data_IF_146175634598
#
_entry.id   IF_146175634598
#
_cell.length_a   1.000
_cell.length_b   1.000
_cell.length_c   1.000
_cell.angle_alpha   90.00
_cell.angle_beta   90.00
_cell.angle_gamma   90.00
#
_symmetry.space_group_name_H-M   'P 1'
#
loop_
_entity.id
_entity.type
_entity.pdbx_description
1 polymer ?
#
# COMPACT_ATOMS: atom_id res chain seq x y z
N UNK A 1 27.52 39.38 37.16
CA UNK A 1 25.81 39.47 36.81
C UNK A 1 26.22 38.46 35.52
N UNK A 2 25.39 37.77 35.61
CA UNK A 2 25.09 36.43 34.89
C UNK A 2 24.01 36.49 33.85
N UNK A 3 24.44 36.37 32.57
CA UNK A 3 23.24 36.49 31.85
C UNK A 3 22.66 34.87 31.63
N UNK A 4 21.55 34.37 31.69
CA UNK A 4 21.09 32.88 31.88
C UNK A 4 20.20 33.24 30.53
N UNK A 5 21.41 32.82 29.40
CA UNK A 5 20.75 31.98 27.97
C UNK A 5 19.16 30.96 28.60
N UNK A 6 18.21 31.86 27.87
CA UNK A 6 16.93 30.67 28.30
C UNK A 6 17.24 29.91 27.04
N UNK A 7 17.65 28.83 27.11
CA UNK A 7 17.56 28.15 26.22
C UNK A 7 16.15 27.35 25.94
N UNK A 8 15.90 28.47 24.79
CA UNK A 8 14.50 27.86 23.89
C UNK A 8 14.08 26.17 24.12
N UNK A 9 13.00 26.46 25.13
CA UNK A 9 12.14 24.92 24.96
C UNK A 9 11.86 24.51 23.22
N UNK A 10 12.56 23.66 22.76
CA UNK A 10 11.92 22.79 21.12
C UNK A 10 10.85 22.58 21.77
N UNK A 11 9.22 22.78 22.05
CA UNK A 11 8.62 22.28 22.34
C UNK A 11 8.01 21.29 21.03
N UNK A 12 8.28 20.02 21.94
CA UNK A 12 7.98 19.02 20.90
C UNK A 12 6.61 19.17 20.52
N UNK A 13 6.36 18.65 19.35
CA UNK A 13 5.23 19.24 18.36
C UNK A 13 4.58 17.77 18.86
N UNK A 14 2.85 17.83 18.94
CA UNK A 14 2.07 16.72 19.28
C UNK A 14 2.30 15.69 18.26
N UNK A 15 2.60 14.50 18.66
CA UNK A 15 2.66 13.06 17.68
C UNK A 15 1.61 13.46 16.45
N UNK A 16 2.37 13.78 14.97
CA UNK A 16 1.64 13.55 13.66
C UNK A 16 0.79 12.40 13.40
N UNK A 17 -0.14 11.91 12.62
CA UNK A 17 -1.09 11.29 12.75
C UNK A 17 -1.50 11.30 10.84
N UNK A 18 -1.37 10.23 10.19
CA UNK A 18 -1.32 10.32 8.82
C UNK A 18 -2.54 8.74 8.76
N UNK A 19 -4.22 9.17 8.47
CA UNK A 19 -5.06 7.84 7.79
C UNK A 19 -4.43 7.62 6.39
N UNK A 20 -3.80 6.91 6.51
CA UNK A 20 -3.95 6.01 4.94
C UNK A 20 -4.52 5.01 4.88
N UNK A 21 -5.15 5.63 4.00
CA UNK A 21 -6.50 4.73 3.65
C UNK A 21 -6.08 3.45 2.42
N UNK A 22 -6.76 2.18 2.79
CA UNK A 22 -6.48 1.12 1.68
C UNK A 22 -8.03 0.47 0.76
N UNK A 23 -7.69 0.57 -0.72
CA UNK A 23 -8.41 0.35 -1.36
C UNK A 23 -7.96 -0.89 -2.26
N UNK A 24 -8.45 -1.23 -3.13
CA UNK A 24 -7.96 -2.50 -4.35
C UNK A 24 -9.06 -1.92 -5.79
N UNK A 25 -10.58 -2.59 -5.91
CA UNK A 25 -10.72 -2.25 -6.88
C UNK A 25 -11.89 -1.11 -6.59
N UNK A 26 -11.99 -0.58 -8.18
CA UNK A 26 -13.49 0.21 -7.66
C UNK A 26 -14.42 0.46 -9.12
N UNK A 27 -14.96 -0.95 -9.00
CA UNK A 27 -16.03 -1.02 -9.88
C UNK A 27 -17.91 -1.93 -9.44
N UNK A 28 -18.63 -1.91 -9.98
CA UNK A 28 -19.85 -2.15 -9.85
C UNK A 28 -19.75 -3.70 -9.61
N UNK A 29 -19.43 -4.47 -10.03
CA UNK A 29 -19.27 -5.96 -9.91
C UNK A 29 -18.16 -6.43 -9.22
N UNK A 30 -18.64 -7.60 -8.42
CA UNK A 30 -17.73 -8.47 -7.83
C UNK A 30 -18.11 -9.84 -7.46
N UNK A 31 -17.72 -10.23 -7.29
CA UNK A 31 -17.31 -11.91 -6.65
C UNK A 31 -17.50 -11.44 -5.02
N UNK A 32 -18.24 -12.93 -4.93
CA UNK A 32 -18.26 -12.83 -3.55
C UNK A 32 -16.17 -13.27 -2.68
N UNK A 33 -15.38 -13.55 -3.26
CA UNK A 33 -14.28 -12.96 -2.73
C UNK A 33 -13.66 -12.09 -2.32
N UNK A 34 -13.86 -10.88 -3.94
CA UNK A 34 -13.39 -9.40 -3.89
C UNK A 34 -14.24 -8.63 -3.01
N UNK A 35 -16.05 -9.06 -2.66
CA UNK A 35 -16.76 -8.42 -2.19
C UNK A 35 -16.16 -6.96 -1.38
N UNK A 36 -15.32 -7.71 -0.38
CA UNK A 36 -14.70 -6.68 0.73
C UNK A 36 -13.59 -5.43 0.17
N UNK A 37 -12.95 -5.96 -0.84
CA UNK A 37 -12.09 -5.40 -1.65
C UNK A 37 -12.84 -4.19 -3.05
N UNK A 38 -13.83 -4.90 -2.96
CA UNK A 38 -14.29 -3.74 -3.91
C UNK A 38 -15.39 -2.63 -3.64
N UNK A 39 -15.29 -1.47 -4.06
CA UNK A 39 -16.23 -0.30 -3.71
C UNK A 39 -16.48 -0.05 -5.10
N UNK A 40 -17.93 0.91 -5.06
CA UNK A 40 -18.44 0.74 -6.36
C UNK A 40 -18.18 2.52 -6.47
N UNK A 41 -18.13 2.52 -8.14
CA UNK A 41 -18.00 4.89 -8.38
C UNK A 41 -18.80 5.36 -7.66
N UNK A 42 -19.67 5.08 -6.94
CA UNK A 42 -20.74 6.00 -6.35
C UNK A 42 -19.65 6.20 -4.87
N UNK A 43 -20.17 4.74 -4.49
CA UNK A 43 -19.67 4.87 -3.23
C UNK A 43 -18.30 5.60 -3.27
N UNK A 44 -17.28 5.69 -3.65
CA UNK A 44 -15.96 5.89 -3.46
C UNK A 44 -15.89 7.32 -3.82
N UNK A 45 -16.86 7.92 -4.83
CA UNK A 45 -16.97 9.20 -4.99
C UNK A 45 -17.75 9.92 -3.66
N UNK A 46 -18.82 9.64 -3.05
CA UNK A 46 -19.42 9.74 -1.76
C UNK A 46 -18.12 9.60 -0.72
N UNK A 47 -17.56 8.40 -0.74
CA UNK A 47 -16.41 8.69 0.00
C UNK A 47 -15.19 10.03 0.11
N UNK A 48 -14.59 9.79 -1.22
CA UNK A 48 -13.65 11.28 -1.41
C UNK A 48 -14.62 12.50 -0.84
N UNK A 49 -15.17 12.83 -1.81
CA UNK A 49 -16.36 14.31 -1.64
C UNK A 49 -16.74 14.58 0.37
N UNK A 50 -16.90 13.27 0.90
CA UNK A 50 -17.26 13.37 2.23
C UNK A 50 -15.55 13.72 2.92
N UNK A 51 -14.47 13.20 2.92
CA UNK A 51 -13.10 13.42 2.94
C UNK A 51 -12.72 15.18 3.07
N UNK A 52 -13.28 15.10 1.75
CA UNK A 52 -12.52 17.00 0.82
C UNK A 52 -13.32 17.43 1.71
N UNK A 53 -14.87 17.46 1.82
CA UNK A 53 -15.68 18.01 2.87
C UNK A 53 -15.52 18.07 4.32
N UNK A 54 -14.62 17.44 4.75
CA UNK A 54 -14.10 16.94 6.27
C UNK A 54 -13.12 17.92 6.25
N UNK A 55 -12.59 18.82 5.09
CA UNK A 55 -10.92 19.52 4.99
C UNK A 55 -10.14 19.00 5.09
N UNK A 56 -10.03 17.27 4.28
CA UNK A 56 -8.44 16.69 4.48
C UNK A 56 -7.56 17.21 3.29
N UNK A 57 -6.52 16.97 3.88
CA UNK A 57 -5.58 17.46 3.08
C UNK A 57 -4.74 15.89 2.67
N UNK A 58 -4.79 15.87 1.10
CA UNK A 58 -4.48 14.90 0.57
C UNK A 58 -3.21 14.62 0.22
N UNK A 59 -2.53 13.21 0.43
CA UNK A 59 -1.26 13.52 0.07
C UNK A 59 -0.81 12.01 -0.11
N UNK A 60 0.36 12.25 -1.38
CA UNK A 60 1.05 10.60 -1.55
C UNK A 60 1.40 9.94 -0.73
N UNK A 61 1.93 8.58 -0.67
CA UNK A 61 2.36 7.84 0.06
C UNK A 61 3.67 7.85 0.54
N UNK A 62 4.61 8.32 -0.76
CA UNK A 62 5.66 8.41 -0.58
C UNK A 62 6.05 10.07 0.57
N UNK A 63 5.29 10.84 0.88
CA UNK A 63 5.22 12.25 1.81
C UNK A 63 5.01 11.36 2.76
N UNK A 64 4.12 10.66 3.98
CA UNK A 64 3.68 10.02 4.76
C UNK A 64 5.07 10.08 5.76
N UNK A 65 6.27 9.48 4.92
CA UNK A 65 7.41 9.35 5.81
C UNK A 65 7.69 10.87 6.39
N UNK A 66 7.94 11.16 5.54
CA UNK A 66 8.43 12.69 5.96
C UNK A 66 7.62 13.90 6.80
N UNK A 67 6.32 13.43 6.77
CA UNK A 67 5.11 14.68 7.30
C UNK A 67 4.98 13.83 8.78
N UNK A 68 5.44 12.83 9.30
CA UNK A 68 5.73 11.78 10.45
C UNK A 68 7.11 11.95 10.90
N UNK A 69 7.69 12.34 10.22
CA UNK A 69 9.04 13.24 11.49
C UNK A 69 8.99 14.30 11.47
N UNK A 70 8.01 15.21 10.68
CA UNK A 70 7.62 16.97 10.86
C UNK A 70 8.35 17.78 9.89
N UNK A 71 7.62 17.45 8.51
CA UNK A 71 7.91 18.08 7.43
C UNK A 71 6.38 19.25 7.99
N UNK A 72 6.86 20.08 7.21
CA UNK A 72 5.52 21.36 7.40
C UNK A 72 4.37 20.62 6.53
N UNK A 73 3.01 20.80 7.19
CA UNK A 73 1.77 20.71 7.02
C UNK A 73 0.88 21.24 7.90
N UNK A 74 -0.46 21.82 7.53
CA UNK A 74 -1.39 22.08 8.74
C UNK A 74 -2.21 20.83 9.29
N UNK A 75 -1.60 21.09 10.58
CA UNK A 75 -1.81 19.82 11.56
C UNK A 75 -4.01 20.51 11.97
N UNK A 76 -3.64 20.99 11.72
CA UNK A 76 -5.63 21.58 12.43
C UNK A 76 -6.55 20.61 11.20
N UNK A 77 -5.86 20.13 10.09
CA UNK A 77 -6.76 19.76 9.02
C UNK A 77 -6.19 18.12 9.05
N UNK A 78 -7.40 16.96 8.97
CA UNK A 78 -7.11 15.63 8.79
C UNK A 78 -6.32 15.71 7.51
N UNK A 79 -5.50 14.98 7.90
CA UNK A 79 -3.91 13.95 6.58
C UNK A 79 -4.08 13.33 6.06
N UNK A 80 -4.47 12.40 4.73
CA UNK A 80 -5.43 12.02 4.25
C UNK A 80 -4.83 11.38 2.93
N UNK A 81 -3.74 9.70 2.81
CA UNK A 81 -3.15 9.48 1.82
C UNK A 81 -4.33 8.14 1.23
N UNK A 82 -4.84 8.50 0.18
CA UNK A 82 -5.22 7.08 -0.19
C UNK A 82 -4.33 6.56 -0.94
N UNK A 83 -4.68 4.98 -0.90
CA UNK A 83 -3.78 4.03 -1.70
C UNK A 83 -4.64 2.99 -2.55
N UNK A 84 -4.12 2.70 -3.07
CA UNK A 84 -4.89 1.96 -4.19
C UNK A 84 -3.94 0.64 -4.73
N UNK A 85 -4.45 -0.64 -4.03
CA UNK A 85 -3.43 -1.86 -4.25
C UNK A 85 -3.65 -2.57 -5.94
N UNK A 86 -2.92 -3.61 -6.39
CA UNK A 86 -2.95 -4.34 -7.29
C UNK A 86 -3.44 -3.87 -8.45
N UNK A 87 -3.48 -2.23 -8.84
CA UNK A 87 -3.66 -1.43 -10.38
C UNK A 87 -4.54 -2.25 -11.31
N UNK A 88 -5.56 -2.94 -10.75
CA UNK A 88 -6.74 -3.30 -11.70
C UNK A 88 -7.25 -2.31 -12.51
N UNK A 89 -7.91 -2.60 -13.84
CA UNK A 89 -7.93 -1.45 -14.68
C UNK A 89 -8.89 -0.44 -14.31
N UNK A 90 -10.25 -0.90 -13.62
CA UNK A 90 -10.38 0.03 -12.59
C UNK A 90 -10.14 1.05 -11.99
N UNK A 91 -8.89 1.08 -11.47
CA UNK A 91 -7.80 2.28 -11.13
C UNK A 91 -8.13 3.68 -12.12
N UNK A 92 -8.78 3.45 -13.08
CA UNK A 92 -8.73 4.72 -13.87
C UNK A 92 -10.05 5.35 -14.04
N UNK A 93 -11.19 4.67 -13.22
CA UNK A 93 -12.37 5.07 -13.22
C UNK A 93 -12.27 5.66 -12.07
N UNK A 94 -11.18 5.13 -10.94
CA UNK A 94 -11.10 5.89 -9.49
C UNK A 94 -10.58 7.20 -10.04
N UNK A 95 -9.05 7.25 -10.47
CA UNK A 95 -8.57 8.54 -10.90
C UNK A 95 -9.20 9.44 -11.36
N UNK A 96 -10.64 9.19 -12.45
CA UNK A 96 -11.63 10.42 -12.85
C UNK A 96 -12.13 10.75 -11.60
N UNK A 97 -12.59 9.80 -10.57
CA UNK A 97 -13.40 10.21 -9.25
C UNK A 97 -12.59 10.92 -8.74
N UNK A 98 -11.08 10.72 -8.44
CA UNK A 98 -10.22 11.85 -7.56
C UNK A 98 -9.98 13.03 -8.11
N UNK A 99 -9.61 13.39 -9.23
CA UNK A 99 -9.61 14.04 -9.90
C UNK A 99 -10.92 15.26 -9.70
N UNK A 100 -12.30 14.98 -9.69
CA UNK A 100 -13.16 15.62 -9.58
C UNK A 100 -13.63 16.32 -8.25
N UNK A 101 -12.71 15.83 -7.01
CA UNK A 101 -12.91 16.18 -5.92
C UNK A 101 -10.95 16.51 -5.52
N UNK A 102 -10.14 17.06 -6.91
CA UNK A 102 -8.50 17.80 -5.93
C UNK A 102 -8.15 16.90 -5.09
N UNK A 103 -8.44 15.62 -5.80
CA UNK A 103 -7.85 14.76 -4.75
C UNK A 103 -6.45 13.76 -5.52
N UNK A 104 -5.32 13.44 -4.54
CA UNK A 104 -4.44 12.37 -5.58
C UNK A 104 -4.48 10.97 -4.33
N UNK A 105 -3.97 10.21 -5.25
CA UNK A 105 -3.68 8.69 -4.42
C UNK A 105 -2.06 8.29 -5.07
N UNK A 106 -1.76 6.86 -4.89
CA UNK A 106 -0.59 6.19 -4.64
C UNK A 106 -1.48 5.03 -5.15
N UNK A 107 -0.83 4.40 -5.99
CA UNK A 107 -1.40 3.30 -6.92
C UNK A 107 0.16 2.22 -6.58
N UNK A 108 -0.71 1.04 -6.14
CA UNK A 108 0.35 0.11 -5.62
C UNK A 108 0.58 -0.98 -6.95
N UNK A 109 1.67 -0.89 -7.37
CA UNK A 109 1.75 -1.69 -8.75
C UNK A 109 2.20 -3.16 -8.72
N UNK A 110 1.78 -4.64 -8.88
CA UNK A 110 2.25 -5.74 -9.15
C UNK A 110 3.12 -5.63 -10.37
N UNK A 111 4.08 -5.63 -10.77
CA UNK A 111 4.80 -5.36 -12.21
C UNK A 111 4.72 -6.80 -12.93
N UNK A 112 4.57 -8.00 -12.75
CA UNK A 112 4.72 -8.46 -13.33
C UNK A 112 3.43 -8.88 -14.28
N UNK A 113 2.13 -8.23 -13.66
CA UNK A 113 1.14 -8.40 -14.10
C UNK A 113 0.27 -7.01 -14.94
N UNK A 114 1.65 -6.28 -15.13
CA UNK A 114 0.61 -4.87 -15.83
C UNK A 114 0.55 -5.10 -17.27
N UNK A 115 -0.73 -4.74 -17.74
CA UNK A 115 -1.30 -5.09 -19.07
C UNK A 115 -1.47 -6.23 -19.05
N UNK A 116 -1.58 -7.33 -18.36
CA UNK A 116 -2.06 -8.71 -18.14
C UNK A 116 -3.26 -9.22 -17.21
N UNK A 117 -3.38 -9.98 -16.62
CA UNK A 117 -4.45 -10.50 -15.72
C UNK A 117 -4.11 -10.63 -14.33
N UNK A 118 -4.71 -10.64 -13.26
CA UNK A 118 -4.60 -10.51 -12.00
C UNK A 118 -3.89 -12.12 -11.56
N UNK A 119 -3.06 -13.00 -12.45
CA UNK A 119 -2.81 -14.49 -11.79
C UNK A 119 -2.67 -14.81 -10.53
N UNK A 120 -2.73 -14.10 -9.77
CA UNK A 120 -2.52 -14.52 -8.27
C UNK A 120 -3.86 -13.96 -7.62
N UNK A 121 -4.75 -14.31 -7.84
CA UNK A 121 -6.33 -14.74 -7.83
C UNK A 121 -6.48 -16.45 -8.12
N UNK A 122 -8.05 -16.39 -7.80
CA UNK A 122 -8.52 -17.65 -7.99
C UNK A 122 -9.69 -17.49 -9.09
N UNK A 123 -9.96 -18.50 -9.52
CA UNK A 123 -11.47 -18.94 -9.95
C UNK A 123 -11.67 -17.81 -11.33
N UNK A 124 -12.74 -16.91 -11.08
CA UNK A 124 -12.73 -16.17 -11.93
C UNK A 124 -12.45 -14.82 -11.81
N UNK A 125 -11.82 -14.71 -10.63
CA UNK A 125 -10.90 -12.97 -10.38
C UNK A 125 -9.58 -12.75 -10.83
N UNK A 126 -8.82 -14.51 -11.41
CA UNK A 126 -7.93 -14.62 -11.63
C UNK A 126 -7.82 -13.99 -13.41
N UNK A 127 -9.00 -13.55 -13.74
CA UNK A 127 -9.17 -12.77 -14.97
C UNK A 127 -8.96 -11.30 -15.57
N UNK A 128 -9.49 -10.50 -13.91
CA UNK A 128 -9.37 -9.07 -14.14
C UNK A 128 -8.41 -8.47 -14.71
N UNK A 129 -8.69 -7.49 -15.13
CA UNK A 129 -7.26 -6.64 -15.69
C UNK A 129 -6.66 -5.95 -15.25
N UNK A 130 -5.48 -5.58 -15.01
CA UNK A 130 -4.54 -5.17 -14.60
C UNK A 130 -4.33 -4.07 -15.66
N UNK A 131 -3.92 -2.76 -14.86
CA UNK A 131 -3.89 -1.43 -15.73
C UNK A 131 -2.44 -1.25 -16.59
N UNK A 132 -2.13 -1.48 -18.15
CA UNK A 132 -1.29 -1.35 -19.10
C UNK A 132 -0.41 -0.37 -18.74
N UNK A 133 1.01 0.02 -19.08
CA UNK A 133 1.92 1.18 -18.99
C UNK A 133 1.76 1.90 -19.55
N UNK A 134 0.99 2.31 -20.61
CA UNK A 134 0.25 3.45 -20.99
C UNK A 134 -0.77 3.94 -19.98
N UNK A 135 -1.52 3.02 -19.33
CA UNK A 135 -2.75 3.54 -18.56
C UNK A 135 -1.82 4.01 -17.17
N UNK A 136 -0.64 3.38 -16.69
CA UNK A 136 0.10 3.58 -15.72
C UNK A 136 0.84 4.75 -15.67
N UNK A 137 1.49 5.18 -17.10
CA UNK A 137 1.59 6.37 -17.65
C UNK A 137 0.97 7.89 -17.29
N UNK A 138 -0.36 7.63 -18.41
CA UNK A 138 -1.53 8.24 -17.94
C UNK A 138 -2.27 8.81 -16.15
N UNK A 139 -1.70 7.50 -15.47
CA UNK A 139 -2.03 8.00 -14.29
C UNK A 139 -1.15 8.96 -13.36
N UNK A 140 0.25 8.81 -14.09
CA UNK A 140 1.18 9.75 -13.36
C UNK A 140 1.01 11.21 -13.96
N UNK A 141 0.72 10.91 -15.14
CA UNK A 141 0.75 12.55 -16.32
C UNK A 141 -0.33 13.18 -15.13
N UNK A 142 -1.51 12.43 -14.65
CA UNK A 142 -2.89 13.18 -13.82
C UNK A 142 -2.30 13.39 -12.51
N UNK A 143 -1.23 13.38 -11.82
CA UNK A 143 -0.53 13.48 -10.72
C UNK A 143 -0.87 12.44 -9.61
N UNK A 144 -1.30 11.29 -10.22
CA UNK A 144 -1.36 9.86 -9.21
C UNK A 144 0.15 9.22 -9.01
N UNK A 145 0.52 9.36 -7.56
CA UNK A 145 2.03 8.74 -7.74
C UNK A 145 1.58 7.12 -8.11
N UNK A 146 2.92 6.44 -8.56
CA UNK A 146 3.00 4.74 -8.73
C UNK A 146 3.95 4.75 -8.05
N UNK A 147 3.93 3.29 -7.28
CA UNK A 147 4.28 2.70 -6.27
C UNK A 147 4.63 1.06 -6.18
N UNK A 148 5.65 0.56 -5.89
CA UNK A 148 5.84 -0.71 -5.72
C UNK A 148 4.88 -1.94 -4.94
N UNK A 149 4.31 -2.58 -5.44
CA UNK A 149 3.49 -4.56 -4.80
C UNK A 149 4.18 -5.37 -5.12
N UNK A 150 5.46 -4.97 -5.34
CA UNK A 150 6.48 -6.44 -5.54
C UNK A 150 6.13 -6.63 -7.23
N UNK A 151 6.98 -7.85 -7.77
CA UNK A 151 6.93 -8.10 -8.83
C UNK A 151 5.78 -8.82 -8.89
N UNK A 152 6.06 -10.19 -8.57
CA UNK A 152 5.31 -11.24 -8.57
C UNK A 152 3.92 -11.13 -7.60
N UNK A 153 3.41 -10.15 -6.74
CA UNK A 153 2.50 -10.35 -5.57
C UNK A 153 2.97 -11.24 -4.65
N UNK A 154 3.95 -11.63 -4.17
CA UNK A 154 4.10 -12.53 -2.97
C UNK A 154 4.06 -12.19 -1.96
N UNK A 155 3.80 -13.21 -0.86
CA UNK A 155 3.45 -12.66 0.61
C UNK A 155 4.93 -12.58 0.90
N UNK A 156 5.32 -11.27 1.84
CA UNK A 156 6.13 -11.43 2.78
C UNK A 156 6.66 -12.45 3.57
N UNK A 157 5.73 -12.16 4.39
CA UNK A 157 5.70 -13.42 5.61
C UNK A 157 6.41 -14.64 5.49
N UNK A 158 5.90 -15.47 3.70
CA UNK A 158 5.15 -16.74 3.59
C UNK A 158 7.00 -17.15 2.42
N UNK A 159 7.69 -15.98 2.43
CA UNK A 159 8.76 -16.17 1.02
C UNK A 159 9.55 -16.02 1.81
N UNK A 160 11.02 -16.66 1.57
CA UNK A 160 12.64 -16.38 1.50
C UNK A 160 13.14 -14.93 1.86
N UNK A 161 13.85 -14.46 2.61
CA UNK A 161 13.93 -12.87 2.55
C UNK A 161 14.48 -12.44 1.21
N UNK A 162 15.63 -13.64 0.51
CA UNK A 162 16.04 -12.92 -0.36
C UNK A 162 15.51 -13.02 -1.64
N UNK A 163 14.47 -13.77 -1.74
CA UNK A 163 12.90 -13.86 -3.01
C UNK A 163 12.48 -12.75 -2.83
N UNK A 164 11.97 -12.42 -1.33
CA UNK A 164 11.04 -10.94 -1.29
C UNK A 164 12.03 -9.69 -1.85
N UNK A 165 13.53 -9.85 -0.91
CA UNK A 165 14.19 -8.89 -1.67
C UNK A 165 15.02 -8.64 -3.47
N UNK A 166 14.61 -9.87 -4.06
CA UNK A 166 14.78 -9.94 -5.37
C UNK A 166 13.41 -9.16 -6.14
N UNK A 167 12.43 -9.87 -5.45
CA UNK A 167 10.85 -9.25 -6.21
C UNK A 167 10.92 -7.87 -6.14
N UNK A 168 11.06 -7.47 -4.93
CA UNK A 168 10.55 -5.66 -4.53
C UNK A 168 11.55 -4.91 -5.54
N UNK A 169 12.85 -5.52 -5.65
CA UNK A 169 14.21 -4.94 -6.24
C UNK A 169 13.76 -4.90 -7.71
N UNK A 170 13.23 -5.95 -8.58
CA UNK A 170 12.87 -5.86 -9.60
C UNK A 170 11.58 -5.19 -9.78
N UNK A 171 10.72 -5.31 -9.17
CA UNK A 171 9.30 -4.08 -9.32
C UNK A 171 9.75 -2.95 -8.98
N UNK A 172 10.84 -2.61 -8.20
CA UNK A 172 11.35 -0.98 -8.42
C UNK A 172 11.84 -0.37 -9.60
N UNK A 173 12.49 -1.34 -9.86
CA UNK A 173 13.94 -1.37 -11.23
C UNK A 173 12.80 -0.82 -12.26
N UNK A 174 12.03 -1.57 -12.81
CA UNK A 174 10.50 -1.52 -13.68
C UNK A 174 10.07 -0.63 -13.74
N UNK A 175 9.19 -0.40 -12.63
CA UNK A 175 9.05 1.33 -12.37
C UNK A 175 9.38 2.33 -12.53
N UNK A 176 11.08 2.39 -12.72
CA UNK A 176 11.64 3.63 -12.44
C UNK A 176 12.11 3.51 -13.67
N UNK A 177 12.66 2.96 -14.73
CA UNK A 177 12.60 2.27 -16.09
C UNK A 177 11.48 2.88 -16.98
N UNK A 178 10.46 2.20 -16.39
CA UNK A 178 9.26 2.72 -17.29
C UNK A 178 8.38 3.83 -16.78
N UNK A 179 8.39 4.62 -16.12
CA UNK A 179 7.74 5.69 -15.68
C UNK A 179 8.98 6.69 -15.49
N UNK A 180 9.75 6.62 -15.56
CA UNK A 180 10.86 7.56 -15.33
C UNK A 180 10.72 8.54 -13.97
N UNK A 181 10.07 7.65 -12.87
CA UNK A 181 10.04 8.52 -11.45
C UNK A 181 10.29 7.62 -10.81
N UNK A 182 11.01 8.62 -9.67
CA UNK A 182 12.04 7.61 -8.51
C UNK A 182 10.16 6.61 -7.42
N UNK A 183 11.02 5.36 -7.56
CA UNK A 183 9.83 4.90 -6.69
C UNK A 183 10.51 4.51 -5.10
N UNK A 184 9.88 5.46 -4.11
CA UNK A 184 10.20 5.31 -3.20
C UNK A 184 9.81 4.75 -1.92
N UNK A 185 8.52 4.01 -1.77
CA UNK A 185 7.59 3.47 -1.37
C UNK A 185 6.97 1.72 -1.63
N UNK A 186 6.96 1.09 -0.95
CA UNK A 186 6.43 -0.38 -1.44
C UNK A 186 4.86 -0.48 0.11
N UNK A 187 4.06 -1.06 -0.69
CA UNK A 187 2.97 -2.02 -0.36
C UNK A 187 3.11 -3.43 -0.20
N UNK A 188 2.97 -4.28 1.17
CA UNK A 188 3.03 -5.38 1.22
C UNK A 188 1.96 -6.36 0.33
N UNK A 189 2.06 -7.17 -0.49
CA UNK A 189 1.13 -8.01 -0.83
C UNK A 189 0.15 -8.53 0.37
N UNK A 190 -0.51 -8.95 0.14
CA UNK A 190 -1.82 -9.33 1.41
C UNK A 190 -1.55 -8.74 2.59
N UNK A 191 -0.62 -7.14 2.97
CA UNK A 191 -0.59 -6.52 3.86
C UNK A 191 0.47 -6.98 5.50
N UNK A 192 0.95 -8.50 5.20
CA UNK A 192 1.61 -9.47 6.00
C UNK A 192 3.16 -9.50 5.67
N UNK A 193 3.68 -9.07 6.83
CA UNK A 193 4.90 -8.68 6.87
C UNK A 193 5.92 -9.62 8.50
N UNK A 194 6.66 -9.83 8.25
CA UNK A 194 7.73 -10.43 9.42
C UNK A 194 8.99 -9.67 9.62
N UNK A 195 9.81 -9.92 10.42
CA UNK A 195 11.28 -9.12 10.63
C UNK A 195 12.09 -8.81 9.57
N UNK A 196 12.02 -10.04 8.96
CA UNK A 196 13.13 -10.46 7.82
C UNK A 196 12.47 -10.14 6.55
N UNK A 197 11.15 -10.51 6.56
CA UNK A 197 10.31 -9.07 5.48
C UNK A 197 11.14 -7.96 5.14
N UNK A 198 10.32 -7.43 6.40
CA UNK A 198 11.30 -5.82 6.63
C UNK A 198 12.40 -5.47 6.22
N UNK A 199 13.60 -6.25 6.83
CA UNK A 199 14.48 -5.86 6.69
C UNK A 199 14.95 -6.19 5.28
N UNK A 200 14.00 -6.79 4.42
CA UNK A 200 14.68 -7.45 3.05
C UNK A 200 13.85 -6.65 2.30
N UNK A 201 13.10 -5.57 2.23
CA UNK A 201 12.42 -4.21 1.84
C UNK A 201 13.59 -3.07 1.82
N UNK A 202 13.83 -3.04 3.03
CA UNK A 202 15.19 -2.26 3.62
C UNK A 202 15.92 -1.76 2.61
N UNK A 203 16.17 -3.17 2.40
CA UNK A 203 18.00 -3.22 1.76
C UNK A 203 17.54 -3.16 0.11
N UNK A 204 16.24 -2.60 -0.05
CA UNK A 204 16.17 -2.71 -2.18
C UNK A 204 16.29 -1.36 -2.01
N UNK A 205 16.51 -0.15 -0.74
CA UNK A 205 16.59 1.46 -0.86
C UNK A 205 15.34 2.11 -0.94
N UNK A 206 13.90 1.13 -0.30
CA UNK A 206 12.73 2.23 -0.14
C UNK A 206 12.99 3.05 1.36
N UNK A 207 12.24 4.20 1.57
CA UNK A 207 12.10 4.69 2.11
C UNK A 207 10.99 4.40 3.60
N UNK A 208 10.08 3.54 2.69
CA UNK A 208 8.71 3.23 3.75
C UNK A 208 8.02 2.16 2.99
N UNK A 209 7.62 1.18 4.02
CA UNK A 209 6.85 -0.04 3.52
C UNK A 209 5.22 0.26 4.29
N UNK A 210 4.20 0.00 3.36
CA UNK A 210 2.96 0.03 4.25
C UNK A 210 2.61 -1.24 4.45
N UNK A 211 1.64 -1.53 5.26
CA UNK A 211 1.57 -2.70 5.57
C UNK A 211 -0.40 -2.73 5.87
N UNK A 212 -1.24 -3.88 6.84
CA UNK A 212 -2.42 -3.83 7.01
C UNK A 212 -2.33 -3.64 8.41
N UNK A 213 -2.70 -2.79 9.17
CA UNK A 213 -3.15 -2.92 11.07
C UNK A 213 -4.17 -2.03 11.08
N UNK A 214 -5.50 -1.58 10.29
CA UNK A 214 -6.40 -0.92 10.41
C UNK A 214 -6.45 0.24 11.90
N UNK A 215 -4.86 1.08 11.36
CA UNK A 215 -4.54 2.38 12.06
C UNK A 215 -4.48 3.56 11.95
N UNK A 216 -4.04 4.71 12.47
CA UNK A 216 -3.39 5.84 11.65
C UNK A 216 -1.88 5.59 12.08
N UNK A 217 -1.28 5.64 10.80
CA UNK A 217 0.40 5.95 11.13
C UNK A 217 0.35 7.11 11.74
N UNK A 218 1.35 6.91 12.63
CA UNK A 218 2.38 7.95 13.60
C UNK A 218 3.57 8.18 13.56
N UNK A 219 4.25 9.33 14.44
CA UNK A 219 5.24 9.61 14.86
C UNK A 219 5.96 8.88 15.54
N UNK A 220 7.12 8.15 15.16
CA UNK A 220 7.99 6.99 15.72
C UNK A 220 7.44 5.55 15.28
N UNK A 221 6.19 4.95 14.37
CA UNK A 221 6.27 4.27 13.74
C UNK A 221 7.17 3.81 13.15
N UNK A 222 7.67 1.99 13.16
CA UNK A 222 8.46 1.61 12.35
C UNK A 222 8.13 1.86 10.33
N UNK A 223 9.11 2.91 10.02
CA UNK A 223 8.78 2.93 8.60
C UNK A 223 8.67 2.03 7.23
N UNK A 224 9.56 0.90 8.43
CA UNK A 224 8.84 -0.12 6.78
C UNK A 224 7.61 -1.27 7.69
N UNK A 225 6.54 -0.44 8.43
CA UNK A 225 5.48 -1.13 8.78
C UNK A 225 4.36 0.22 9.38
N UNK A 226 4.40 0.78 8.27
CA UNK A 226 3.37 2.03 8.63
C UNK A 226 1.75 1.31 8.22
N UNK A 227 1.15 1.45 9.10
CA UNK A 227 -0.46 1.07 9.13
C UNK A 227 -1.25 1.79 8.44
N UNK A 228 -1.81 1.00 7.46
CA UNK A 228 -3.05 1.36 6.95
C UNK A 228 -4.46 1.13 7.36
N UNK A 229 -5.67 1.49 7.44
CA UNK A 229 -7.10 1.74 7.36
C UNK A 229 -7.51 0.80 6.00
N UNK A 230 -8.10 -0.23 6.13
CA UNK A 230 -9.09 -0.69 5.15
C UNK A 230 -10.31 -0.24 4.62
N UNK A 231 -10.62 0.43 3.56
CA UNK A 231 -12.04 0.77 3.51
C UNK A 231 -12.45 -0.07 2.70
N UNK A 232 -13.77 -0.54 2.91
CA UNK A 232 -14.62 -1.21 2.08
C UNK A 232 -16.32 -0.80 1.84
N UNK A 233 -16.23 -1.63 0.87
CA UNK A 233 -17.59 -1.15 0.65
C UNK A 233 -19.46 -0.48 1.48
N UNK A 234 -18.98 -1.52 3.21
CA UNK A 234 -19.64 -0.59 4.35
C UNK A 234 -19.74 0.43 4.81
N UNK A 235 -18.70 1.13 4.51
CA UNK A 235 -18.18 1.84 4.76
C UNK A 235 -18.55 3.20 4.20
N UNK A 236 -19.70 4.32 4.64
CA UNK A 236 -20.09 5.53 4.20
C UNK A 236 -19.16 7.00 3.94
N UNK A 237 -19.26 7.71 3.19
CA UNK A 237 -18.63 8.96 3.57
C UNK A 237 -18.79 9.40 4.26
N UNK A 238 -19.46 9.73 5.29
CA UNK A 238 -19.86 10.20 6.89
C UNK A 238 -18.94 9.28 7.65
N UNK A 239 -18.88 7.98 7.60
CA UNK A 239 -18.02 7.30 8.79
C UNK A 239 -16.87 7.02 8.24
N UNK A 240 -16.26 7.29 7.05
CA UNK A 240 -14.99 7.67 6.45
C UNK A 240 -14.53 9.12 7.28
N UNK A 241 -15.19 9.89 6.80
CA UNK A 241 -14.74 11.01 7.31
C UNK A 241 -14.63 11.43 8.88
N UNK A 242 -15.27 10.92 9.52
CA UNK A 242 -15.46 10.11 11.21
C UNK A 242 -14.27 9.52 11.46
N UNK A 243 -14.00 8.31 10.86
CA UNK A 243 -12.69 7.35 11.12
C UNK A 243 -11.38 8.55 10.79
N UNK A 244 -10.68 9.28 9.41
CA UNK A 244 -9.78 9.77 9.83
C UNK A 244 -9.52 11.00 10.65
N UNK A 245 -10.59 11.33 11.33
CA UNK A 245 -10.53 12.52 12.75
C UNK A 245 -10.61 11.87 13.68
N UNK A 246 -10.84 10.54 14.37
CA UNK A 246 -10.69 9.50 15.56
C UNK A 246 -9.13 9.57 15.95
N UNK A 247 -9.03 10.36 17.34
CA UNK A 247 -7.86 10.22 17.93
C UNK A 247 -7.91 8.97 19.07
N UNK A 248 -7.44 7.41 18.50
CA UNK A 248 -7.60 6.58 19.47
C UNK A 248 -6.90 6.27 20.30
N UNK A 249 -6.96 6.44 21.88
CA UNK A 249 -6.00 6.03 22.72
C UNK A 249 -4.70 5.31 22.81
N UNK A 250 -3.66 5.71 23.35
CA UNK A 250 -1.91 4.43 22.86
C UNK A 250 -2.27 3.43 23.16
N UNK A 251 -3.07 3.09 24.42
CA UNK A 251 -3.28 2.16 25.04
C UNK A 251 -4.46 0.78 23.82
N UNK A 252 -5.72 1.83 23.57
CA UNK A 252 -6.33 0.67 22.80
C UNK A 252 -5.56 0.54 21.31
N UNK A 253 -4.73 1.34 20.53
CA UNK A 253 -4.26 0.85 19.71
C UNK A 253 -2.73 -0.24 19.80
N UNK A 254 -2.43 0.02 20.91
CA UNK A 254 -1.40 -1.24 21.17
C UNK A 254 -1.92 -2.09 21.37
N UNK A 255 -2.94 -2.15 22.12
CA UNK A 255 -4.06 -3.67 22.05
C UNK A 255 -4.39 -4.02 20.36
N UNK A 256 -4.68 -3.17 19.76
CA UNK A 256 -4.97 -3.86 18.02
C UNK A 256 -3.78 -4.43 17.62
N UNK A 257 -2.81 -3.62 17.67
CA UNK A 257 -1.17 -4.14 16.96
C UNK A 257 -1.17 -5.93 17.67
N UNK A 258 -0.81 -5.58 19.06
CA UNK A 258 -0.95 -6.82 19.49
C UNK A 258 -1.76 -8.39 18.88
N UNK A 259 -2.70 -8.08 18.92
CA UNK A 259 -3.77 -8.75 17.74
C UNK A 259 -3.25 -9.47 16.68
N UNK A 260 -2.89 -8.16 15.70
CA UNK A 260 -2.70 -8.21 14.77
C UNK A 260 -0.96 -9.39 14.66
N UNK A 261 -0.56 -9.24 15.40
CA UNK A 261 1.23 -9.66 16.04
C UNK A 261 0.27 -10.71 15.91
N UNK A 262 -0.53 -11.42 17.12
CA UNK A 262 -1.12 -12.66 17.36
C UNK A 262 -1.45 -13.31 16.15
N UNK A 263 -2.10 -12.83 15.61
CA UNK A 263 -2.62 -13.29 13.99
C UNK A 263 -1.86 -13.17 13.01
N UNK A 264 -0.22 -12.76 12.82
CA UNK A 264 0.59 -12.88 11.99
C UNK A 264 1.61 -14.61 12.59
N UNK A 265 1.67 -14.46 13.66
CA UNK A 265 2.30 -15.40 14.50
C UNK A 265 1.74 -16.97 13.98
N UNK A 266 0.39 -16.63 13.89
CA UNK A 266 -0.65 -17.80 13.42
C UNK A 266 -0.35 -18.05 11.92
N UNK A 267 -0.04 -17.47 11.10
CA UNK A 267 0.33 -17.65 9.60
C UNK A 267 1.65 -18.67 10.10
N UNK A 268 2.39 -17.99 10.31
CA UNK A 268 3.89 -18.77 10.58
C UNK A 268 3.26 -20.01 10.62
N UNK A 269 2.39 -20.58 11.47
CA UNK A 269 2.74 -21.84 12.21
C UNK A 269 1.63 -22.70 10.87
N UNK A 270 0.92 -21.94 10.36
CA UNK A 270 0.34 -22.63 8.75
C UNK A 270 1.16 -22.43 7.66
N UNK A 271 2.70 -22.29 8.06
CA UNK A 271 3.42 -22.18 6.65
C UNK A 271 4.36 -23.84 7.09
N UNK A 272 3.80 -24.60 7.46
CA UNK A 272 4.49 -25.76 7.57
C UNK A 272 3.09 -26.45 7.56
N UNK A 273 1.52 -26.49 6.68
CA UNK A 273 0.91 -27.22 6.02
C UNK A 273 1.53 -26.57 4.47
N UNK A 274 0.14 -27.54 3.41
CA UNK A 274 0.54 -27.53 2.15
C UNK A 274 0.37 -26.04 1.75
N UNK A 275 0.77 -25.95 0.54
CA UNK A 275 0.99 -24.58 -0.07
C UNK A 275 -0.63 -24.16 -0.51
N UNK A 276 -0.64 -22.89 -0.36
CA UNK A 276 -1.80 -22.02 -0.36
C UNK A 276 -1.61 -21.19 -1.51
N UNK A 277 -2.26 -20.32 -2.41
CA UNK A 277 -2.66 -19.73 -3.31
C UNK A 277 -1.06 -18.53 -2.77
N UNK A 278 -1.20 -18.32 -1.92
CA UNK A 278 -0.01 -17.32 -1.43
C UNK A 278 1.26 -17.91 -1.15
N UNK A 279 1.85 -18.87 -1.52
CA UNK A 279 2.55 -19.65 -1.82
C UNK A 279 3.17 -19.88 -3.18
N UNK A 280 3.43 -19.05 -3.82
CA UNK A 280 3.87 -19.08 -5.45
C UNK A 280 4.65 -20.63 -5.48
N UNK A 281 4.64 -21.03 -6.42
CA UNK A 281 5.10 -22.40 -6.78
C UNK A 281 6.53 -22.14 -7.16
N UNK A 282 7.23 -23.66 -6.69
CA UNK A 282 8.50 -23.86 -6.40
C UNK A 282 9.22 -22.23 -7.50
N UNK A 283 9.90 -21.74 -7.01
CA UNK A 283 10.89 -21.25 -7.76
C UNK A 283 11.99 -21.83 -7.89
N UNK A 284 12.07 -22.58 -8.72
CA UNK A 284 14.08 -23.11 -8.47
C UNK A 284 14.51 -21.91 -8.95
N UNK A 285 15.64 -21.41 -8.22
CA UNK A 285 16.45 -20.92 -8.89
C UNK A 285 17.70 -21.37 -9.97
N UNK A 286 18.04 -20.53 -10.94
CA UNK A 286 19.15 -21.57 -12.03
C UNK A 286 20.62 -21.26 -11.44
N UNK A 287 21.44 -22.06 -12.14
CA UNK A 287 22.95 -22.29 -11.40
C UNK A 287 23.75 -21.02 -11.75
N UNK A 288 22.88 -19.98 -11.20
CA UNK A 288 23.53 -18.38 -11.51
C UNK A 288 22.64 -17.22 -9.97
N UNK A 289 21.46 -18.48 -9.39
CA UNK A 289 20.97 -17.79 -8.34
C UNK A 289 19.76 -16.93 -9.10
N UNK A 290 19.34 -17.26 -9.88
CA UNK A 290 18.25 -16.58 -10.83
C UNK A 290 16.88 -17.59 -11.04
N UNK A 291 15.86 -16.79 -10.10
CA UNK A 291 14.33 -17.28 -10.18
C UNK A 291 14.38 -17.96 -11.83
N UNK A 292 14.18 -19.11 -11.56
CA UNK A 292 13.59 -19.92 -12.91
C UNK A 292 11.89 -20.28 -12.90
N UNK A 293 11.26 -19.64 -13.42
CA UNK A 293 9.75 -20.06 -13.50
C UNK A 293 9.74 -21.08 -14.10
N UNK A 294 8.69 -22.01 -13.65
CA UNK A 294 8.10 -23.46 -14.30
C UNK A 294 6.80 -22.85 -15.31
N UNK A 295 6.88 -22.97 -16.67
CA UNK A 295 5.66 -23.09 -17.03
C UNK A 295 4.76 -21.83 -17.49
N UNK A 296 5.46 -20.38 -17.26
CA UNK A 296 4.51 -19.41 -17.52
C UNK A 296 4.81 -19.45 -19.54
N UNK A 297 3.43 -18.98 -20.10
CA UNK A 297 3.29 -18.64 -21.68
C UNK A 297 4.75 -17.77 -21.89
N UNK A 298 5.16 -18.27 -22.79
CA UNK A 298 6.67 -17.63 -23.96
C UNK A 298 6.70 -16.47 -24.37
N UNK A 299 7.23 -15.56 -22.94
CA UNK A 299 7.44 -14.04 -23.67
C UNK A 299 8.13 -13.93 -25.05
N UNK A 300 7.42 -13.97 -25.78
CA UNK A 300 7.46 -13.60 -27.08
C UNK A 300 8.29 -12.77 -27.37
N UNK A 301 9.83 -12.77 -27.27
CA UNK A 301 10.70 -11.83 -28.08
C UNK A 301 10.33 -11.54 -29.69
N UNK A 302 10.55 -11.30 -30.20
CA UNK A 302 10.87 -10.53 -31.50
C UNK A 302 12.28 -11.02 -31.67
#
# INVERSE_FOLDING_TARGET
MGNIERRDRVTASAPRRVAALMYHSVADDSTPAMRELTVSPERFDEQVGALRAAGAQFVRASEVLGLLRGEPIDDAAPIVAITIDDAFADVLDAAAILARHDATATVFVPTAYVGMRAAWLEGEDARRPIAGWSDLAGLRDAGIELAAHGHWHIAADLNPPAVVQEDARRCRALLEDRLGVPVTTYAYPFGFHDRAGRRAIAAVGFDSAFAIFHLHARTGDDPFALPRLHVGPGISGARLAEMVRVRRPRIVEQGLRGKDRLFGAGRHVRRLGPPTSQRIAPYALDDYGRLRFGGGPDDGRP
#
